data_IF_310420973372
#
_entry.id   IF_310420973372
#
_cell.length_a   1.000
_cell.length_b   1.000
_cell.length_c   1.000
_cell.angle_alpha   90.00
_cell.angle_beta   90.00
_cell.angle_gamma   90.00
#
_symmetry.space_group_name_H-M   'P 1'
#
loop_
_entity.id
_entity.type
_entity.pdbx_description
1 polymer ?
#
# COMPACT_ATOMS: atom_id res chain seq x y z
N UNK A 1 -11.84 24.22 -1.56
CA UNK A 1 -12.63 23.56 -2.60
C UNK A 1 -11.68 23.24 -3.94
N UNK A 2 -11.32 24.98 -4.18
CA UNK A 2 -10.14 24.91 -5.29
C UNK A 2 -8.90 24.26 -5.34
N UNK A 3 -8.14 23.76 -4.09
CA UNK A 3 -7.11 22.89 -3.63
C UNK A 3 -7.12 21.46 -4.44
N UNK A 4 -8.40 20.88 -3.97
CA UNK A 4 -8.72 19.44 -4.34
C UNK A 4 -9.22 19.48 -5.62
N UNK A 5 -10.09 20.37 -6.47
CA UNK A 5 -9.87 20.60 -7.80
C UNK A 5 -8.90 20.49 -8.78
N UNK A 6 -7.67 21.65 -8.09
CA UNK A 6 -6.46 21.18 -8.61
C UNK A 6 -5.66 20.09 -8.58
N UNK A 7 -5.69 19.27 -7.36
CA UNK A 7 -5.48 17.85 -7.17
C UNK A 7 -5.31 17.18 -8.27
N UNK A 8 -6.73 17.27 -8.22
CA UNK A 8 -7.59 16.47 -9.74
C UNK A 8 -6.99 16.52 -11.00
N UNK A 9 -7.13 17.69 -11.48
CA UNK A 9 -6.98 17.95 -12.51
C UNK A 9 -5.34 17.61 -12.92
N UNK A 10 -4.22 17.92 -11.71
CA UNK A 10 -3.10 16.75 -11.88
C UNK A 10 -3.22 15.44 -12.04
N UNK A 11 -3.72 14.78 -11.18
CA UNK A 11 -4.43 13.42 -10.90
C UNK A 11 -4.94 13.13 -12.29
N UNK A 12 -5.28 13.39 -12.96
CA UNK A 12 -6.14 13.29 -14.38
C UNK A 12 -5.36 13.25 -15.17
N UNK A 13 -4.41 14.57 -15.13
CA UNK A 13 -3.74 14.79 -16.59
C UNK A 13 -2.19 13.55 -16.36
N UNK A 14 -1.94 13.31 -15.01
CA UNK A 14 -0.52 11.92 -14.73
C UNK A 14 -1.22 10.71 -15.43
N UNK A 15 -2.52 10.42 -15.19
CA UNK A 15 -2.90 9.37 -15.73
C UNK A 15 -3.08 9.23 -17.07
N UNK A 16 -3.62 10.41 -17.86
CA UNK A 16 -3.63 10.33 -19.21
C UNK A 16 -2.60 10.19 -20.02
N UNK A 17 -1.46 10.95 -19.61
CA UNK A 17 -0.32 11.06 -19.88
C UNK A 17 0.78 9.77 -19.96
N UNK A 18 0.26 8.58 -19.19
CA UNK A 18 1.02 7.28 -18.76
C UNK A 18 -0.09 6.17 -18.93
N UNK A 19 -0.58 6.12 -19.57
CA UNK A 19 -1.63 5.03 -20.07
C UNK A 19 -0.98 3.15 -19.51
N UNK A 20 0.28 3.48 -20.38
CA UNK A 20 1.15 2.31 -20.23
C UNK A 20 1.20 2.19 -18.78
N UNK A 21 1.66 2.89 -17.70
CA UNK A 21 2.01 2.41 -16.27
C UNK A 21 0.90 1.85 -15.49
N UNK A 22 -0.27 2.21 -16.22
CA UNK A 22 -1.24 1.71 -15.34
C UNK A 22 -1.57 0.24 -16.03
N UNK A 23 -1.30 -0.28 -17.17
CA UNK A 23 -1.39 -1.43 -17.69
C UNK A 23 -0.07 -2.38 -16.67
N UNK A 24 1.08 -1.80 -16.55
CA UNK A 24 1.93 -2.54 -16.25
C UNK A 24 2.03 -2.94 -14.69
N UNK A 25 1.45 -1.50 -13.87
CA UNK A 25 0.82 -2.22 -12.79
C UNK A 25 -0.30 -2.70 -12.29
N UNK A 26 -1.00 -3.16 -13.43
CA UNK A 26 -2.41 -3.92 -13.30
C UNK A 26 -1.71 -5.53 -13.31
N UNK A 27 -0.84 -5.20 -14.46
CA UNK A 27 -0.04 -6.91 -14.90
C UNK A 27 0.88 -7.41 -13.72
N UNK A 28 1.85 -6.63 -12.79
CA UNK A 28 2.58 -6.69 -11.77
C UNK A 28 1.43 -7.38 -10.27
N UNK A 29 0.23 -6.27 -10.40
CA UNK A 29 -0.68 -6.88 -9.50
C UNK A 29 -1.62 -8.26 -9.84
N UNK A 30 -1.94 -8.61 -10.79
CA UNK A 30 -2.34 -9.56 -10.96
C UNK A 30 -1.13 -10.75 -11.09
N UNK A 31 0.08 -10.57 -11.19
CA UNK A 31 1.13 -11.30 -11.03
C UNK A 31 1.19 -11.92 -9.13
N UNK A 32 1.42 -10.84 -8.54
CA UNK A 32 1.36 -10.77 -7.36
C UNK A 32 0.37 -11.59 -6.79
N UNK A 33 -0.68 -11.55 -7.09
CA UNK A 33 -2.30 -12.07 -6.42
C UNK A 33 -2.09 -13.18 -7.15
N UNK A 34 -2.09 -13.81 -7.85
CA UNK A 34 -1.89 -15.22 -8.59
C UNK A 34 -0.66 -15.95 -7.52
N UNK A 35 0.61 -15.42 -7.95
CA UNK A 35 1.80 -15.96 -6.59
C UNK A 35 1.57 -16.39 -5.19
N UNK A 36 0.38 -15.31 -4.54
CA UNK A 36 0.20 -15.30 -3.39
C UNK A 36 -0.88 -16.53 -2.72
N UNK A 37 -1.52 -16.50 -4.04
CA UNK A 37 -3.06 -17.66 -4.35
C UNK A 37 -2.13 -18.56 -3.84
N UNK A 38 -0.95 -19.30 -4.36
CA UNK A 38 -0.70 -20.26 -4.83
C UNK A 38 -0.13 -20.50 -3.65
N UNK A 39 0.40 -19.68 -3.13
CA UNK A 39 1.61 -19.92 -1.54
C UNK A 39 0.32 -20.25 -0.61
N UNK A 40 -0.49 -19.19 -0.28
CA UNK A 40 -1.77 -19.38 0.45
C UNK A 40 -2.28 -21.05 0.41
N UNK A 41 -3.07 -21.77 -0.76
CA UNK A 41 -3.40 -23.13 -1.37
C UNK A 41 -2.55 -23.83 -0.63
N UNK A 42 -1.45 -24.09 -1.33
CA UNK A 42 0.07 -25.00 -0.77
C UNK A 42 0.22 -25.40 0.79
N UNK A 43 -0.01 -23.91 1.39
CA UNK A 43 0.46 -24.31 3.10
C UNK A 43 -0.94 -24.49 3.48
N UNK A 44 -2.01 -23.94 3.36
CA UNK A 44 -3.68 -24.64 3.71
C UNK A 44 -3.30 -26.04 4.19
N UNK A 45 -2.75 -26.81 3.42
CA UNK A 45 -3.32 -28.54 3.04
C UNK A 45 -2.00 -29.42 4.50
N UNK A 46 -1.31 -29.29 4.67
CA UNK A 46 -0.49 -29.80 5.27
C UNK A 46 -0.17 -29.63 7.03
N UNK A 47 -0.66 -28.76 7.67
CA UNK A 47 -0.94 -28.99 9.12
C UNK A 47 -1.76 -27.24 9.54
N UNK A 48 -2.94 -27.36 8.95
CA UNK A 48 -3.82 -25.88 9.36
C UNK A 48 -3.15 -25.02 9.90
N UNK A 49 -1.81 -24.79 10.55
CA UNK A 49 -1.27 -23.38 10.50
C UNK A 49 -0.30 -23.00 9.33
N UNK A 50 -0.82 -21.87 8.57
CA UNK A 50 0.40 -20.99 7.86
C UNK A 50 1.70 -20.99 7.72
N UNK A 51 2.68 -20.74 7.12
CA UNK A 51 3.97 -20.95 6.93
C UNK A 51 4.02 -19.66 7.58
N UNK A 52 5.13 -19.01 8.04
CA UNK A 52 5.71 -17.39 8.54
C UNK A 52 5.74 -17.10 7.10
N UNK A 53 6.42 -18.09 6.26
CA UNK A 53 6.40 -17.49 4.50
C UNK A 53 5.27 -16.73 4.33
N UNK A 54 4.18 -17.67 4.55
CA UNK A 54 3.03 -16.37 3.57
C UNK A 54 2.62 -15.13 4.42
N UNK A 55 2.87 -15.17 5.79
CA UNK A 55 2.67 -13.99 6.87
C UNK A 55 3.75 -12.41 5.81
N UNK A 56 4.87 -13.33 5.71
CA UNK A 56 5.91 -12.05 5.31
C UNK A 56 5.73 -11.62 3.85
N UNK A 57 5.27 -12.68 3.31
CA UNK A 57 4.75 -12.25 1.66
C UNK A 57 3.50 -10.89 1.80
N UNK A 58 2.94 -11.76 2.65
CA UNK A 58 1.28 -10.80 2.57
C UNK A 58 1.62 -9.15 3.42
N UNK A 59 3.03 -9.44 4.52
CA UNK A 59 3.07 -7.76 5.16
C UNK A 59 3.88 -7.18 4.28
N UNK A 60 4.33 -8.02 3.07
CA UNK A 60 5.37 -7.03 2.35
C UNK A 60 4.73 -6.67 0.95
N UNK A 61 3.97 -7.62 0.44
CA UNK A 61 3.23 -7.46 -0.77
C UNK A 61 1.57 -6.01 -0.64
N UNK A 62 1.36 -6.08 0.82
CA UNK A 62 0.49 -5.63 0.61
C UNK A 62 0.41 -3.68 0.62
N UNK A 63 1.39 -3.06 1.24
CA UNK A 63 2.29 -2.00 0.79
C UNK A 63 2.29 -1.53 -1.03
N UNK A 64 2.55 -2.55 -1.44
CA UNK A 64 2.61 -2.69 -3.04
C UNK A 64 1.67 -2.28 -3.76
N UNK A 65 0.52 -2.51 -3.24
CA UNK A 65 -1.02 -2.19 -3.89
C UNK A 65 -0.84 -0.78 -3.84
N UNK A 66 -0.19 0.26 -2.92
CA UNK A 66 -0.22 1.64 -2.95
C UNK A 66 0.43 2.57 -4.38
N UNK A 67 0.90 1.97 -4.83
CA UNK A 67 1.68 2.29 -5.57
C UNK A 67 1.46 2.03 -7.42
N UNK A 68 1.38 2.96 -8.14
CA UNK A 68 1.52 3.13 -9.56
C UNK A 68 2.92 3.10 -10.16
N UNK A 69 3.21 1.59 -10.70
CA UNK A 69 4.54 1.50 -11.62
C UNK A 69 4.45 2.28 -12.87
N UNK A 70 5.16 3.16 -12.36
CA UNK A 70 6.14 4.25 -13.86
C UNK A 70 7.28 4.10 -13.53
N UNK A 71 7.88 4.31 -14.89
CA UNK A 71 9.12 4.52 -14.84
C UNK A 71 9.89 5.24 -14.38
N UNK A 72 8.90 6.67 -13.83
CA UNK A 72 9.67 7.49 -12.73
C UNK A 72 9.96 6.62 -11.46
N UNK A 73 9.16 6.17 -10.89
CA UNK A 73 9.47 5.22 -9.70
C UNK A 73 10.39 3.94 -9.71
N UNK A 74 10.71 3.80 -10.75
CA UNK A 74 11.93 2.52 -11.40
C UNK A 74 13.10 3.57 -10.88
N UNK A 75 13.28 4.68 -11.51
CA UNK A 75 14.44 5.48 -11.82
C UNK A 75 14.86 6.50 -10.57
N UNK A 76 13.87 6.31 -9.48
CA UNK A 76 14.48 7.05 -8.75
C UNK A 76 15.77 6.64 -7.33
N UNK A 77 16.51 5.97 -7.85
CA UNK A 77 17.90 5.30 -7.76
C UNK A 77 18.57 6.62 -8.10
N UNK A 78 18.73 6.49 -9.69
CA UNK A 78 19.62 7.14 -10.52
C UNK A 78 19.23 8.89 -11.13
N UNK A 79 18.10 9.20 -10.64
CA UNK A 79 17.75 10.71 -11.31
C UNK A 79 16.75 10.70 -9.70
N UNK A 80 17.51 12.10 -8.92
CA UNK A 80 16.79 12.78 -7.95
C UNK A 80 15.57 13.22 -8.39
N UNK A 81 14.74 12.39 -8.66
CA UNK A 81 13.45 12.78 -9.64
C UNK A 81 12.46 13.93 -9.02
N UNK A 82 12.38 13.23 -7.73
CA UNK A 82 11.56 13.85 -6.83
C UNK A 82 12.01 15.74 -6.93
N UNK A 83 13.46 15.90 -6.09
CA UNK A 83 13.99 16.71 -6.32
C UNK A 83 13.69 18.02 -7.53
N UNK A 84 13.59 17.07 -8.64
CA UNK A 84 13.36 18.39 -9.99
C UNK A 84 11.91 17.86 -9.78
N UNK A 85 10.97 17.24 -9.41
CA UNK A 85 9.58 17.89 -9.17
C UNK A 85 9.54 18.27 -8.70
N UNK A 86 10.08 18.89 -7.28
CA UNK A 86 9.58 19.88 -6.27
C UNK A 86 10.30 20.90 -7.20
N UNK A 87 11.45 21.44 -7.66
CA UNK A 87 11.75 22.78 -8.40
C UNK A 87 10.50 22.86 -9.54
N UNK A 88 10.33 22.03 -10.47
CA UNK A 88 9.59 22.25 -11.42
C UNK A 88 8.01 22.56 -10.58
N UNK A 89 7.58 22.23 -9.98
CA UNK A 89 6.02 22.78 -9.40
C UNK A 89 6.22 23.86 -8.27
N UNK A 90 7.22 23.98 -8.00
CA UNK A 90 7.58 25.91 -7.78
C UNK A 90 8.04 26.74 -8.60
N UNK A 91 8.25 26.39 -9.99
CA UNK A 91 7.87 27.16 -10.77
C UNK A 91 6.34 27.02 -11.60
N UNK A 92 5.39 26.77 -10.97
CA UNK A 92 4.20 26.89 -11.69
C UNK A 92 3.39 27.28 -10.34
N UNK A 93 2.30 27.89 -10.49
CA UNK A 93 1.49 28.73 -9.70
C UNK A 93 0.22 28.00 -9.00
N UNK A 94 1.21 26.80 -7.97
CA UNK A 94 0.21 25.68 -7.97
C UNK A 94 0.44 25.90 -6.54
N UNK A 95 -0.25 25.71 -5.80
CA UNK A 95 -0.09 25.20 -4.28
C UNK A 95 0.44 24.13 -3.46
N UNK A 96 1.55 24.01 -2.91
CA UNK A 96 2.27 22.71 -2.62
C UNK A 96 1.47 21.88 -1.92
N UNK A 97 0.20 22.18 -1.13
CA UNK A 97 -0.95 21.59 -0.54
C UNK A 97 -1.60 20.88 -1.90
N UNK A 98 -1.78 21.55 -3.12
CA UNK A 98 -2.24 20.39 -4.17
C UNK A 98 -1.92 19.45 -4.72
N UNK A 99 -0.15 19.58 -4.53
CA UNK A 99 -0.03 18.58 -5.15
C UNK A 99 0.50 17.03 -4.34
N UNK A 100 0.71 17.34 -2.68
CA UNK A 100 0.54 16.46 -2.18
C UNK A 100 -0.82 16.02 -2.35
N UNK A 101 -1.65 16.65 -2.27
CA UNK A 101 -3.33 15.67 -2.28
C UNK A 101 -3.67 15.52 -3.55
N UNK A 102 -2.64 15.69 -4.89
CA UNK A 102 -2.51 14.98 -5.88
C UNK A 102 -2.16 13.71 -5.38
N UNK A 103 -0.99 13.17 -5.48
CA UNK A 103 -0.41 12.53 -4.69
C UNK A 103 -0.94 11.09 -3.59
N UNK A 104 -1.65 11.90 -2.54
CA UNK A 104 -2.83 11.28 -2.00
C UNK A 104 -3.96 10.33 -2.71
N UNK A 105 -4.50 11.67 -3.47
CA UNK A 105 -5.09 11.09 -4.78
C UNK A 105 -4.98 9.81 -5.25
N UNK A 106 -4.01 9.32 -6.14
CA UNK A 106 -3.32 8.68 -6.98
C UNK A 106 -2.97 7.30 -5.87
N UNK A 107 -2.23 7.09 -4.70
CA UNK A 107 -2.07 6.75 -4.09
C UNK A 107 -3.65 5.74 -3.47
N UNK A 108 -4.67 6.86 -3.36
CA UNK A 108 -5.95 5.97 -2.91
C UNK A 108 -6.36 5.59 -4.15
N UNK A 109 -6.45 5.48 -5.60
CA UNK A 109 -7.02 5.24 -6.37
C UNK A 109 -6.15 3.95 -6.76
N UNK A 110 -5.00 4.04 -6.68
CA UNK A 110 -4.14 2.90 -7.08
C UNK A 110 -4.56 1.81 -5.64
N UNK A 111 -4.55 2.07 -4.54
CA UNK A 111 -5.05 1.24 -3.32
C UNK A 111 -6.29 0.48 -3.76
N UNK A 112 -7.66 1.58 -4.46
CA UNK A 112 -9.00 0.60 -4.68
C UNK A 112 -8.68 -0.27 -5.87
N UNK A 113 -8.11 0.09 -7.06
CA UNK A 113 -8.04 -0.90 -7.91
C UNK A 113 -7.11 -1.93 -7.87
N UNK A 114 -5.88 -1.34 -7.39
CA UNK A 114 -4.91 -2.94 -7.28
C UNK A 114 -5.37 -3.58 -5.93
N UNK A 115 -6.39 -2.90 -4.97
CA UNK A 115 -6.60 -4.30 -4.25
C UNK A 115 -7.83 -5.34 -4.58
N UNK A 116 -9.18 -4.40 -5.80
CA UNK A 116 -9.80 -5.09 -6.06
C UNK A 116 -9.33 -6.34 -6.92
N UNK A 117 -8.92 -6.02 -7.94
CA UNK A 117 -7.68 -7.40 -8.65
C UNK A 117 -6.92 -8.25 -7.67
N UNK A 118 -6.30 -7.74 -7.12
CA UNK A 118 -5.55 -8.71 -5.96
C UNK A 118 -6.16 -9.38 -5.14
N UNK A 119 -7.35 -9.05 -4.16
CA UNK A 119 -8.02 -10.23 -3.59
C UNK A 119 -9.04 -10.59 -4.54
N UNK A 120 -10.08 -10.05 -5.45
CA UNK A 120 -10.37 -11.21 -6.47
C UNK A 120 -9.48 -12.23 -7.16
N UNK A 121 -8.17 -11.91 -7.58
CA UNK A 121 -7.02 -13.05 -7.77
C UNK A 121 -7.16 -13.98 -6.82
N UNK A 122 -7.02 -13.43 -4.92
CA UNK A 122 -6.30 -14.21 -4.25
C UNK A 122 -7.15 -15.23 -3.79
N UNK A 123 -8.74 -14.43 -3.92
CA UNK A 123 -10.02 -15.40 -3.33
C UNK A 123 -10.76 -17.04 -4.65
N UNK A 124 -10.53 -16.00 -5.99
CA UNK A 124 -11.03 -17.00 -7.00
C UNK A 124 -10.22 -18.73 -6.95
N UNK A 125 -8.58 -17.68 -7.20
CA UNK A 125 -7.68 -18.53 -6.88
C UNK A 125 -7.17 -19.55 -5.96
N UNK A 126 -7.27 -19.11 -4.74
CA UNK A 126 -7.16 -19.86 -3.62
C UNK A 126 -8.61 -20.78 -3.21
N UNK A 127 -8.39 -22.05 -3.88
CA UNK A 127 -9.79 -22.83 -3.20
C UNK A 127 -9.76 -22.75 -1.71
N UNK A 128 -9.15 -22.83 -1.07
CA UNK A 128 -9.07 -23.17 0.79
C UNK A 128 -9.23 -21.85 0.93
N UNK A 129 -9.36 -20.74 0.82
CA UNK A 129 -9.64 -19.59 0.93
C UNK A 129 -11.49 -19.07 0.67
N UNK A 130 -11.86 -19.82 -0.51
CA UNK A 130 -13.37 -19.86 -0.67
C UNK A 130 -14.17 -20.91 -0.41
N UNK A 131 -13.48 -21.66 0.08
CA UNK A 131 -14.53 -22.94 0.87
C UNK A 131 -14.57 -22.70 2.36
N UNK A 132 -13.63 -21.59 2.79
CA UNK A 132 -13.78 -20.94 4.25
C UNK A 132 -15.03 -19.54 4.20
N UNK A 133 -15.24 -19.15 2.91
CA UNK A 133 -15.38 -17.20 3.00
C UNK A 133 -17.26 -17.08 2.78
N UNK A 134 -17.78 -16.36 3.49
CA UNK A 134 -19.00 -15.95 3.13
C UNK A 134 -18.70 -14.48 2.81
N UNK A 135 -19.99 -13.96 1.69
CA UNK A 135 -19.13 -12.45 1.70
C UNK A 135 -19.09 -11.68 2.19
N UNK A 136 -19.31 -11.39 3.49
CA UNK A 136 -18.77 -10.45 4.73
C UNK A 136 -17.64 -10.83 5.32
N UNK A 137 -16.99 -11.96 4.96
CA UNK A 137 -15.58 -12.65 5.41
C UNK A 137 -14.68 -11.84 4.45
N UNK A 138 -15.07 -12.09 2.81
CA UNK A 138 -14.19 -11.07 1.87
C UNK A 138 -13.90 -9.62 2.23
N UNK A 139 -15.12 -8.96 2.49
CA UNK A 139 -14.74 -7.47 2.58
C UNK A 139 -14.27 -7.10 3.83
N UNK A 140 -14.23 -7.66 4.95
CA UNK A 140 -13.67 -7.24 6.60
C UNK A 140 -11.80 -7.60 6.43
N UNK A 141 -11.73 -9.38 5.78
CA UNK A 141 -10.50 -9.39 5.39
C UNK A 141 -9.69 -8.31 4.71
N UNK A 142 -10.24 -7.77 3.38
CA UNK A 142 -9.88 -7.32 2.62
C UNK A 142 -9.28 -5.86 3.14
N UNK A 143 -9.93 -5.39 3.65
CA UNK A 143 -10.22 -4.14 4.29
C UNK A 143 -9.42 -4.19 5.95
N UNK A 144 -8.69 -4.93 6.18
CA UNK A 144 -8.11 -4.75 7.53
C UNK A 144 -6.48 -4.98 6.66
N UNK A 145 -5.94 -5.54 5.81
CA UNK A 145 -5.31 -5.45 5.07
C UNK A 145 -4.87 -4.56 4.36
N UNK A 146 -5.69 -3.97 3.57
CA UNK A 146 -5.84 -2.13 3.21
C UNK A 146 -5.25 -1.42 4.24
N UNK A 147 -6.38 -1.50 5.11
CA UNK A 147 -5.98 -0.45 6.38
C UNK A 147 -4.02 -0.34 6.87
N UNK A 148 -3.78 -1.42 6.99
CA UNK A 148 -2.53 -1.97 7.23
C UNK A 148 -1.78 -1.21 6.09
N UNK A 149 -1.72 -1.85 4.50
CA UNK A 149 -0.96 -1.10 3.39
C UNK A 149 -1.39 0.23 3.64
N UNK A 150 -2.16 0.88 3.65
CA UNK A 150 -2.45 2.65 3.91
C UNK A 150 -1.15 3.23 4.72
N UNK A 151 -1.19 2.33 5.84
CA UNK A 151 -0.26 3.34 6.86
C UNK A 151 1.34 2.98 6.53
N UNK A 152 1.85 2.14 5.85
CA UNK A 152 2.98 1.81 5.18
C UNK A 152 3.05 2.75 4.01
N UNK A 153 1.91 2.58 3.46
CA UNK A 153 2.19 3.75 1.80
C UNK A 153 2.49 5.34 2.76
N UNK A 154 1.17 5.36 3.51
CA UNK A 154 1.74 6.90 3.97
C UNK A 154 3.38 7.14 4.37
N UNK A 155 3.97 6.43 5.31
CA UNK A 155 5.46 6.24 5.55
C UNK A 155 6.45 6.75 4.38
N UNK A 156 6.12 6.14 2.97
CA UNK A 156 6.62 6.07 2.08
C UNK A 156 6.52 7.32 1.66
N UNK A 157 5.04 8.02 1.52
CA UNK A 157 4.99 9.02 0.85
C UNK A 157 5.47 10.40 1.49
N UNK A 158 5.70 10.19 2.82
CA UNK A 158 6.23 11.47 3.47
C UNK A 158 7.53 11.10 3.10
N UNK A 159 8.35 10.22 3.03
CA UNK A 159 9.93 10.49 2.83
C UNK A 159 9.64 10.81 0.91
N UNK A 160 9.00 10.07 0.52
CA UNK A 160 8.98 11.06 -1.47
C UNK A 160 9.30 11.83 -1.48
N UNK A 161 8.80 12.97 -0.40
CA UNK A 161 8.72 14.24 -0.23
C UNK A 161 9.71 14.91 0.38
N UNK A 162 10.78 14.22 1.30
CA UNK A 162 11.61 14.84 2.10
C UNK A 162 12.93 14.24 1.99
N UNK A 163 13.64 13.52 1.60
CA UNK A 163 15.09 12.21 1.07
C UNK A 163 15.01 12.09 -0.01
N UNK A 164 16.35 12.24 -0.67
CA UNK A 164 17.02 11.53 -1.62
C UNK A 164 16.66 9.89 -1.88
N UNK A 165 16.55 9.92 -3.16
CA UNK A 165 15.74 8.40 -3.22
C UNK A 165 17.37 7.79 -2.76
N UNK A 166 18.39 7.89 -2.15
CA UNK A 166 19.14 6.51 -1.39
C UNK A 166 18.53 6.42 -0.28
N UNK A 167 18.19 7.36 0.53
CA UNK A 167 17.24 7.45 1.78
C UNK A 167 16.16 6.24 1.42
N UNK A 168 15.81 6.49 0.04
CA UNK A 168 13.85 6.24 0.62
C UNK A 168 14.78 4.34 0.23
N UNK A 169 15.35 4.05 -0.49
CA UNK A 169 15.84 2.60 -0.75
C UNK A 169 16.27 2.01 0.63
N UNK A 170 17.29 2.73 1.37
CA UNK A 170 18.01 1.84 2.85
C UNK A 170 16.38 1.65 4.03
N UNK A 171 15.58 2.64 4.05
CA UNK A 171 14.08 2.65 4.69
C UNK A 171 13.15 1.29 3.94
N UNK A 172 13.04 1.34 2.48
CA UNK A 172 12.55 0.19 2.43
C UNK A 172 13.15 -1.28 2.78
N UNK A 173 14.08 -1.27 3.00
CA UNK A 173 14.81 -2.35 3.54
C UNK A 173 14.72 -2.69 4.75
N UNK A 174 14.71 -1.07 5.71
CA UNK A 174 14.59 -1.38 7.07
C UNK A 174 12.85 -2.10 7.11
N UNK A 175 12.00 -1.60 6.73
CA UNK A 175 10.53 -1.97 6.56
C UNK A 175 10.90 -3.45 6.06
N UNK A 176 10.79 -3.79 5.07
CA UNK A 176 10.97 -5.28 4.81
C UNK A 176 11.61 -6.03 6.12
N UNK A 177 12.70 -5.53 6.63
CA UNK A 177 13.52 -6.02 8.19
C UNK A 177 12.49 -6.39 8.81
N UNK A 178 11.86 -5.18 9.32
CA UNK A 178 11.02 -4.82 10.50
C UNK A 178 9.91 -6.16 10.17
N UNK A 179 9.32 -6.29 8.75
CA UNK A 179 8.26 -7.25 8.59
C UNK A 179 8.67 -8.74 8.40
N UNK A 180 9.70 -9.15 8.45
CA UNK A 180 10.46 -10.00 8.66
C UNK A 180 10.15 -10.33 10.14
N UNK A 181 11.00 -9.69 10.64
CA UNK A 181 11.18 -9.66 12.24
C UNK A 181 9.72 -9.70 12.92
N UNK A 182 8.67 -9.34 12.55
CA UNK A 182 7.11 -9.39 13.31
C UNK A 182 6.41 -10.66 12.68
N UNK A 183 6.84 -11.53 11.47
CA UNK A 183 6.64 -12.52 10.89
C UNK A 183 7.23 -13.88 11.44
N UNK A 184 8.47 -13.52 11.97
CA UNK A 184 9.53 -14.50 12.75
C UNK A 184 9.07 -14.67 14.23
N UNK A 185 8.34 -13.08 14.77
CA UNK A 185 7.97 -12.83 16.39
C UNK A 185 6.49 -14.04 16.25
N UNK A 186 5.33 -13.40 15.74
CA UNK A 186 4.49 -14.05 15.16
C UNK A 186 4.40 -15.56 15.52
N UNK A 187 5.52 -15.77 14.66
CA UNK A 187 5.82 -17.52 14.90
C UNK A 187 6.16 -18.35 15.91
N UNK A 188 7.01 -17.07 16.56
CA UNK A 188 7.71 -17.69 18.24
C UNK A 188 6.44 -17.82 18.90
N UNK A 189 5.48 -17.25 18.67
CA UNK A 189 4.06 -17.46 19.91
C UNK A 189 2.76 -18.36 19.40
N UNK A 190 3.35 -19.02 18.25
CA UNK A 190 2.71 -20.16 17.81
C UNK A 190 1.91 -19.56 17.10
N UNK A 191 1.51 -18.72 16.50
CA UNK A 191 0.35 -17.44 16.31
C UNK A 191 1.00 -17.58 14.24
N UNK A 192 -0.36 -17.02 13.44
CA UNK A 192 -0.28 -16.39 11.88
C UNK A 192 -1.13 -15.31 12.03
N UNK A 193 -0.02 -14.35 11.30
CA UNK A 193 -1.07 -13.04 11.57
C UNK A 193 -2.17 -13.08 9.85
N UNK A 194 -1.75 -14.18 9.17
CA UNK A 194 -2.78 -14.73 8.12
C UNK A 194 -4.28 -15.00 9.02
N UNK A 195 -3.43 -15.88 9.75
CA UNK A 195 -4.47 -17.22 10.26
C UNK A 195 -5.39 -16.15 11.01
N UNK A 196 -4.77 -15.63 11.89
CA UNK A 196 -5.71 -14.96 12.99
C UNK A 196 -6.74 -13.27 12.17
N UNK A 197 -6.19 -12.90 11.32
CA UNK A 197 -7.01 -12.04 10.66
C UNK A 197 -8.42 -12.34 10.44
N UNK A 198 -7.70 -13.64 9.52
CA UNK A 198 -8.87 -14.73 8.80
C UNK A 198 -10.03 -15.29 9.80
N UNK A 199 -9.73 -16.01 11.04
CA UNK A 199 -10.32 -16.08 12.17
C UNK A 199 -11.18 -14.79 12.66
N UNK A 200 -10.88 -13.77 12.85
CA UNK A 200 -11.69 -12.35 13.08
C UNK A 200 -12.31 -11.92 12.02
N UNK A 201 -12.28 -11.97 10.73
CA UNK A 201 -13.15 -11.77 9.58
C UNK A 201 -14.14 -12.72 9.88
N UNK A 202 -14.15 -13.59 10.16
CA UNK A 202 -14.67 -14.93 10.02
C UNK A 202 -15.78 -15.12 10.48
N UNK A 203 -15.51 -14.71 12.07
CA UNK A 203 -15.96 -14.34 13.31
C UNK A 203 -16.99 -13.39 13.51
N UNK A 204 -16.37 -12.51 13.15
CA UNK A 204 -17.07 -10.87 13.43
C UNK A 204 -17.35 -10.09 12.31
N UNK A 205 -17.07 -10.83 10.87
CA UNK A 205 -17.29 -10.27 9.61
C UNK A 205 -16.80 -8.86 9.51
N UNK A 206 -17.95 -8.06 8.82
CA UNK A 206 -18.11 -6.87 9.22
C UNK A 206 -17.91 -5.74 10.43
N UNK A 207 -18.28 -6.30 11.76
CA UNK A 207 -17.99 -6.03 12.84
C UNK A 207 -16.36 -6.15 13.54
N UNK A 208 -16.00 -6.80 12.47
CA UNK A 208 -14.82 -7.09 13.11
C UNK A 208 -14.02 -5.61 13.91
N UNK A 209 -13.47 -6.25 15.32
CA UNK A 209 -13.19 -4.77 15.70
C UNK A 209 -11.33 -4.09 14.93
N UNK A 210 -10.74 -5.57 14.19
CA UNK A 210 -9.43 -5.14 13.92
C UNK A 210 -9.59 -4.74 12.38
N UNK A 211 -10.55 -4.74 11.78
CA UNK A 211 -10.73 -4.31 10.40
C UNK A 211 -11.08 -2.73 10.72
N UNK A 212 -11.83 -2.12 11.29
CA UNK A 212 -11.96 -0.95 12.32
C UNK A 212 -10.44 -0.17 12.66
N UNK A 213 -9.63 -1.02 13.14
CA UNK A 213 -8.26 -0.85 14.10
C UNK A 213 -7.46 -0.59 12.93
N UNK A 214 -7.20 -1.41 11.93
CA UNK A 214 -6.81 -1.35 10.50
C UNK A 214 -6.81 -0.58 9.77
N UNK A 215 -8.62 0.91 9.53
CA UNK A 215 -8.71 1.19 8.71
C UNK A 215 -8.17 2.56 9.51
N UNK A 216 -8.56 2.61 10.72
CA UNK A 216 -8.28 3.77 11.31
C UNK A 216 -6.87 4.39 11.68
N UNK A 217 -6.82 3.11 11.79
CA UNK A 217 -4.83 3.44 11.59
C UNK A 217 -4.55 3.85 10.40
N UNK A 218 -4.79 3.17 9.44
CA UNK A 218 -4.82 3.53 7.77
C UNK A 218 -4.86 5.22 8.23
N UNK A 219 -6.02 5.54 7.90
CA UNK A 219 -6.65 6.52 7.86
C UNK A 219 -5.60 8.06 8.49
N UNK A 220 -5.23 7.53 10.19
CA UNK A 220 -4.60 8.40 10.34
C UNK A 220 -3.36 8.64 10.04
N UNK A 221 -2.60 7.36 10.03
CA UNK A 221 -1.28 7.39 8.79
C UNK A 221 -1.17 8.45 7.97
N UNK A 222 -2.38 8.46 7.21
CA UNK A 222 -2.57 9.29 5.88
C UNK A 222 -2.54 10.84 6.44
N UNK A 223 -2.98 11.25 6.99
CA UNK A 223 -3.54 12.20 7.91
C UNK A 223 -2.35 12.91 8.31
N UNK A 224 -1.42 12.08 9.15
CA UNK A 224 -0.17 12.73 10.06
C UNK A 224 0.80 12.67 8.48
N UNK A 225 0.71 11.78 7.70
CA UNK A 225 1.56 11.97 6.82
C UNK A 225 1.69 13.61 6.17
N UNK A 226 0.62 13.49 5.77
CA UNK A 226 -0.10 14.91 5.20
C UNK A 226 0.32 16.37 5.95
N UNK A 227 0.30 16.26 7.05
CA UNK A 227 0.65 17.17 8.11
C UNK A 227 1.64 17.36 8.30
N UNK A 228 2.42 16.35 8.21
CA UNK A 228 4.26 16.80 8.75
C UNK A 228 4.98 17.09 7.58
N UNK A 229 4.09 16.13 6.24
CA UNK A 229 5.11 16.49 4.63
C UNK A 229 4.55 18.50 4.67
N UNK A 230 3.58 18.58 4.72
CA UNK A 230 2.89 19.96 4.56
C UNK A 230 3.94 20.90 5.99
N UNK A 231 3.72 20.81 7.22
CA UNK A 231 4.92 21.62 8.09
C UNK A 231 6.40 21.46 7.23
N UNK A 232 7.11 20.17 6.74
CA UNK A 232 8.19 20.30 6.72
C UNK A 232 8.85 21.37 5.42
N UNK A 233 7.68 20.68 4.60
CA UNK A 233 8.14 21.55 3.14
C UNK A 233 7.72 23.26 3.61
N UNK A 234 6.85 23.66 4.19
CA UNK A 234 6.90 24.75 4.10
C UNK A 234 8.42 25.52 4.48
N UNK A 235 8.81 24.81 6.09
CA UNK A 235 10.27 25.04 6.59
C UNK A 235 11.04 25.02 6.20
N UNK A 236 11.26 24.43 4.73
CA UNK A 236 12.87 23.99 4.19
C UNK A 236 13.04 25.22 3.10
N UNK A 237 13.61 26.18 3.52
CA UNK A 237 14.85 26.54 2.58
C UNK A 237 15.12 25.78 1.78
N UNK A 238 15.44 26.12 0.36
CA UNK A 238 16.02 25.44 -0.71
C UNK A 238 16.72 26.40 -1.09
N UNK A 239 17.88 27.26 -0.27
CA UNK A 239 18.73 27.61 -0.96
C UNK A 239 20.10 27.00 -0.96
#
# INVERSE_FOLDING_TARGET
MAIMKQAWAITRQDFRNNPYALLWTLLFIMYLGFTMSFVVSMEFGESGALNPAADFVMLVLMPFLGFIYNRRTFKYLQEDSYTHMLAFLRTLPIPVSAVIMSRIQQAIFAFIGNSVVFFILLFTVSGTLRAYAGSGFFISFALTWIGYGMLIQAIYMYLEFLKRGKAYFWLSLIIMLICGMISIMVRIYGANLVSITAFYSKEWQLLSPVMWGALATGVFGIFVSYRMTLRKLIKRDLA
#
